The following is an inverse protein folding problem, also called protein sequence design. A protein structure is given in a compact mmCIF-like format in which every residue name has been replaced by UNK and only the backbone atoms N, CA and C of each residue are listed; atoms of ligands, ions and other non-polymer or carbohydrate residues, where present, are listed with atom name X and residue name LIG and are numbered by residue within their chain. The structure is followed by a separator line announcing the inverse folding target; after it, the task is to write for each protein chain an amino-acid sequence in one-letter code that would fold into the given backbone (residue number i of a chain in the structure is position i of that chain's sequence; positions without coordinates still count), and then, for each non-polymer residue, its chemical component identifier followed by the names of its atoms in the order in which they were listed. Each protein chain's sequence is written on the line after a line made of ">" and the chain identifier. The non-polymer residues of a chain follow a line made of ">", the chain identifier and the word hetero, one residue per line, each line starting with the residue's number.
data_IF_061165544245
#
_entry.id   IF_061165544245
#
_cell.length_a   1.000
_cell.length_b   1.000
_cell.length_c   1.000
_cell.angle_alpha   90.00
_cell.angle_beta   90.00
_cell.angle_gamma   90.00
#
_symmetry.space_group_name_H-M   'P 1'
#
loop_
_entity.id
_entity.type
_entity.pdbx_description
1 polymer ?
#
# COMPACT_ATOMS: atom_id res chain seq x y z
N UNK A 1 -6.02 -35.66 27.14
CA UNK A 1 -6.35 -34.84 27.56
C UNK A 1 -5.09 -33.69 27.57
N UNK A 2 -3.96 -33.91 28.22
CA UNK A 2 -2.85 -33.34 28.62
C UNK A 2 -2.10 -33.32 26.72
N UNK A 3 -2.05 -34.31 25.96
CA UNK A 3 -1.61 -34.39 24.26
C UNK A 3 -2.11 -33.38 23.61
N UNK A 4 -3.38 -33.10 23.97
CA UNK A 4 -4.51 -32.41 22.97
C UNK A 4 -4.47 -30.65 23.27
N UNK A 5 -3.82 -30.21 24.17
CA UNK A 5 -3.66 -29.09 25.00
C UNK A 5 -2.23 -28.82 24.79
N UNK A 6 -1.26 -29.72 24.47
CA UNK A 6 0.12 -29.38 23.75
C UNK A 6 -0.08 -28.95 22.30
N UNK A 7 -1.11 -29.84 21.63
CA UNK A 7 -0.93 -29.42 19.51
C UNK A 7 -2.15 -28.20 19.68
N UNK A 8 -2.90 -27.92 20.38
CA UNK A 8 -3.53 -26.68 20.59
C UNK A 8 -2.43 -25.52 20.77
N UNK A 9 -1.82 -25.43 21.65
CA UNK A 9 -1.01 -24.34 22.08
C UNK A 9 0.33 -24.19 21.13
N UNK A 10 0.85 -25.54 19.90
CA UNK A 10 1.78 -25.03 19.09
C UNK A 10 0.92 -24.30 18.00
N UNK A 11 -0.39 -24.84 17.47
CA UNK A 11 -1.09 -24.17 16.60
C UNK A 11 -1.29 -22.44 16.64
N UNK A 12 -1.30 -22.04 17.71
CA UNK A 12 -1.41 -21.09 18.55
C UNK A 12 -0.42 -20.07 18.01
N UNK A 13 0.96 -20.66 17.96
CA UNK A 13 2.60 -19.62 17.51
C UNK A 13 2.89 -19.71 16.36
N UNK A 14 2.32 -19.68 15.43
CA UNK A 14 2.31 -19.47 14.30
C UNK A 14 1.99 -18.43 13.54
N UNK A 15 1.47 -17.51 14.15
CA UNK A 15 1.39 -15.74 13.84
C UNK A 15 2.36 -15.41 13.86
N UNK A 16 2.67 -15.36 12.17
CA UNK A 16 3.63 -14.61 11.69
C UNK A 16 3.67 -13.81 11.30
N UNK A 17 4.99 -12.82 11.95
CA UNK A 17 5.02 -11.43 11.98
C UNK A 17 5.10 -10.85 10.48
N UNK A 18 3.57 -10.37 9.98
CA UNK A 18 3.34 -9.92 8.99
C UNK A 18 4.50 -8.81 8.91
N UNK A 19 5.39 -8.15 8.19
CA UNK A 19 5.94 -6.76 8.07
C UNK A 19 4.63 -6.36 7.96
N UNK A 20 4.03 -4.88 8.96
CA UNK A 20 2.66 -4.10 9.07
C UNK A 20 3.34 -2.73 7.83
N UNK A 21 3.00 -2.79 6.68
CA UNK A 21 3.50 -1.50 5.92
C UNK A 21 2.68 -0.64 6.56
N UNK A 22 3.59 0.65 6.71
CA UNK A 22 2.55 2.03 7.28
C UNK A 22 1.62 2.69 6.13
N UNK A 23 0.46 2.60 6.60
CA UNK A 23 -0.67 3.52 5.68
C UNK A 23 -0.84 4.56 6.10
N UNK A 24 -0.78 5.53 5.49
CA UNK A 24 -1.13 6.70 6.15
C UNK A 24 -2.89 7.29 5.28
N UNK A 25 -3.91 7.72 5.90
CA UNK A 25 -4.87 7.84 5.50
C UNK A 25 -5.73 8.96 6.07
N UNK A 26 -6.52 9.74 5.32
CA UNK A 26 -7.57 10.71 5.62
C UNK A 26 -8.80 11.08 5.03
N UNK A 27 -9.77 12.04 5.27
CA UNK A 27 -11.07 11.97 4.81
C UNK A 27 -11.44 13.17 4.79
N UNK A 28 -11.74 14.08 4.05
CA UNK A 28 -12.69 15.08 4.25
C UNK A 28 -14.24 15.18 4.99
N UNK A 29 -13.71 16.34 5.98
CA UNK A 29 -15.01 16.15 6.70
C UNK A 29 -16.58 16.81 6.17
N UNK A 30 -16.31 17.47 5.41
CA UNK A 30 -17.03 18.23 4.72
C UNK A 30 -18.09 17.00 4.08
N UNK A 31 -17.76 15.86 3.48
CA UNK A 31 -18.58 14.79 2.95
C UNK A 31 -19.19 13.61 4.08
N UNK A 32 -20.24 13.19 3.97
CA UNK A 32 -20.90 12.47 4.63
C UNK A 32 -20.18 11.15 3.76
N UNK A 33 -19.37 10.19 4.69
CA UNK A 33 -19.17 9.00 3.76
C UNK A 33 -20.24 8.16 3.36
N UNK A 34 -21.02 7.89 4.64
CA UNK A 34 -22.22 6.95 4.59
C UNK A 34 -23.17 6.93 3.15
N UNK A 35 -23.40 8.04 2.53
CA UNK A 35 -23.32 7.94 1.23
C UNK A 35 -23.36 7.38 -0.21
N UNK A 36 -22.30 6.98 0.36
CA UNK A 36 -21.43 6.33 -0.51
C UNK A 36 -22.26 4.81 -0.96
N UNK A 37 -22.57 3.97 -1.48
CA UNK A 37 -22.45 2.66 -1.68
C UNK A 37 -22.05 1.82 -3.32
N UNK A 38 -22.42 2.64 -4.15
CA UNK A 38 -21.94 2.00 -5.21
C UNK A 38 -20.83 3.09 -5.83
N UNK A 39 -20.02 2.23 -6.89
CA UNK A 39 -18.30 3.07 -7.39
C UNK A 39 -18.00 2.42 -9.03
N UNK A 40 -17.31 2.97 -8.87
CA UNK A 40 -16.57 2.34 -9.87
C UNK A 40 -14.90 2.38 -9.95
N UNK A 41 -14.32 1.58 -10.93
CA UNK A 41 -13.02 2.45 -10.29
C UNK A 41 -12.26 2.76 -11.84
N UNK A 42 -11.66 3.78 -11.73
CA UNK A 42 -11.23 4.09 -13.14
C UNK A 42 -9.32 3.61 -12.86
N UNK A 43 -9.05 3.17 -14.24
CA UNK A 43 -7.18 3.06 -13.71
C UNK A 43 -6.97 3.98 -14.74
N UNK A 44 -5.96 4.48 -14.27
CA UNK A 44 -5.10 6.26 -15.54
C UNK A 44 -3.61 5.37 -15.78
N UNK A 45 -4.11 5.29 -16.85
CA UNK A 45 -3.17 4.75 -17.80
C UNK A 45 -1.82 5.92 -17.17
N UNK A 46 -0.65 5.53 -17.07
CA UNK A 46 0.59 6.03 -16.60
C UNK A 46 0.31 7.33 -17.49
N UNK A 47 0.56 8.76 -16.82
CA UNK A 47 0.95 9.75 -17.53
C UNK A 47 2.24 9.41 -18.03
N UNK A 48 2.68 8.89 -19.58
CA UNK A 48 3.71 8.72 -19.98
C UNK A 48 4.70 10.00 -19.92
N UNK A 49 5.37 10.36 -18.85
CA UNK A 49 6.72 10.90 -18.70
C UNK A 49 7.81 10.49 -18.76
N UNK A 50 8.77 10.65 -20.11
CA UNK A 50 9.93 9.96 -20.34
C UNK A 50 10.76 9.25 -19.71
N UNK A 51 10.63 9.82 -18.20
CA UNK A 51 11.47 9.45 -17.45
C UNK A 51 10.61 8.57 -16.03
N UNK A 52 10.02 8.05 -16.46
CA UNK A 52 9.72 7.27 -15.59
C UNK A 52 9.80 5.86 -15.52
N UNK A 53 9.90 4.96 -14.79
CA UNK A 53 10.40 3.59 -15.04
C UNK A 53 8.94 2.78 -15.17
N UNK A 54 8.76 2.31 -16.29
CA UNK A 54 7.55 1.20 -16.55
C UNK A 54 7.28 0.60 -15.36
N UNK A 55 5.88 0.68 -14.64
CA UNK A 55 5.02 -0.15 -14.02
C UNK A 55 4.66 -1.03 -14.13
N UNK A 56 4.78 -1.97 -13.87
CA UNK A 56 4.35 -3.40 -14.21
C UNK A 56 2.52 -3.44 -13.85
N UNK A 57 1.94 -3.87 -15.45
CA UNK A 57 0.46 -3.52 -15.78
C UNK A 57 0.13 -4.83 -14.84
N UNK A 58 0.84 -6.56 -14.45
CA UNK A 58 -0.02 -7.01 -13.63
C UNK A 58 -0.10 -6.52 -12.17
N UNK A 59 0.78 -5.74 -11.74
CA UNK A 59 0.84 -4.96 -10.59
C UNK A 59 -0.61 -4.15 -10.55
N UNK A 60 -0.51 -3.22 -11.83
CA UNK A 60 -1.98 -2.26 -11.63
C UNK A 60 -3.17 -3.27 -11.96
N UNK A 61 -3.10 -4.56 -12.49
CA UNK A 61 -4.18 -5.51 -12.50
C UNK A 61 -4.71 -5.75 -10.87
N UNK A 62 -3.92 -6.49 -10.56
CA UNK A 62 -3.69 -6.89 -9.14
C UNK A 62 -4.21 -5.83 -7.95
N UNK A 63 -3.90 -4.89 -8.00
CA UNK A 63 -4.29 -3.58 -7.05
C UNK A 63 -6.25 -3.18 -7.45
N UNK A 64 -6.34 -3.48 -8.96
CA UNK A 64 -7.23 -2.97 -9.44
C UNK A 64 -8.48 -4.13 -8.56
N UNK A 65 -8.27 -5.33 -8.76
CA UNK A 65 -8.95 -6.64 -8.44
C UNK A 65 -8.68 -6.43 -7.07
N UNK A 66 -7.81 -6.26 -6.08
CA UNK A 66 -8.25 -6.24 -4.70
C UNK A 66 -9.15 -5.22 -4.16
N UNK A 67 -8.82 -3.87 -5.19
CA UNK A 67 -9.47 -2.92 -4.35
C UNK A 67 -11.29 -2.92 -4.52
N UNK A 68 -11.50 -3.50 -5.74
CA UNK A 68 -13.17 -3.71 -6.32
C UNK A 68 -13.12 -5.19 -5.59
N UNK A 69 -12.89 -6.28 -5.06
CA UNK A 69 -12.62 -7.36 -3.23
C UNK A 69 -12.91 -6.70 -2.19
N UNK A 70 -12.55 -5.46 -2.02
CA UNK A 70 -11.96 -4.91 -0.53
C UNK A 70 -13.23 -4.46 -0.76
N UNK A 71 -13.88 -3.53 -1.22
CA UNK A 71 -15.06 -2.64 -1.12
C UNK A 71 -16.52 -3.74 -1.62
N UNK A 72 -15.79 -4.75 -2.23
CA UNK A 72 -17.58 -5.90 -2.65
C UNK A 72 -17.41 -6.70 -1.27
N UNK A 73 -16.87 -6.90 -0.43
CA UNK A 73 -16.75 -7.32 1.19
C UNK A 73 -17.63 -6.13 1.69
N UNK A 74 -16.94 -5.01 1.90
CA UNK A 74 -17.90 -3.96 2.53
C UNK A 74 -19.25 -3.94 2.24
N UNK A 75 -20.07 -4.08 1.46
CA UNK A 75 -21.24 -4.07 0.74
C UNK A 75 -21.47 -3.11 -0.30
N UNK A 76 -20.32 -2.62 -1.05
CA UNK A 76 -20.24 -1.53 -1.82
C UNK A 76 -20.52 -2.61 -3.51
N UNK A 77 -21.24 -1.95 -4.34
CA UNK A 77 -21.87 -2.24 -5.70
C UNK A 77 -21.10 -1.80 -6.69
N UNK A 78 -20.28 -2.27 -7.41
CA UNK A 78 -19.72 -1.99 -8.67
C UNK A 78 -21.28 -1.60 -9.60
N UNK A 79 -20.51 -0.08 -10.34
CA UNK A 79 -22.13 0.39 -11.14
C UNK A 79 -21.38 0.97 -12.33
N UNK A 80 -21.96 1.22 -13.36
CA UNK A 80 -21.72 2.01 -14.68
C UNK A 80 -22.13 3.87 -13.94
N UNK A 81 -23.30 3.26 -13.06
CA UNK A 81 -23.73 5.18 -12.61
C UNK A 81 -23.23 5.19 -11.14
N UNK A 82 -22.07 5.19 -10.81
CA UNK A 82 -21.25 5.05 -9.13
C UNK A 82 -21.94 6.47 -8.86
N UNK A 83 -21.92 6.36 -7.33
CA UNK A 83 -22.05 7.72 -6.42
C UNK A 83 -20.27 7.93 -6.21
N UNK A 84 -19.82 6.81 -6.56
CA UNK A 84 -17.99 7.27 -6.19
C UNK A 84 -17.46 6.68 -7.45
N UNK A 85 -16.27 7.33 -7.49
CA UNK A 85 -14.65 7.01 -8.49
C UNK A 85 -13.63 6.85 -7.79
N UNK A 86 -13.45 5.44 -7.82
CA UNK A 86 -12.15 5.10 -7.38
C UNK A 86 -10.86 5.08 -8.43
N UNK A 87 -9.81 6.08 -7.69
CA UNK A 87 -8.92 6.12 -8.55
C UNK A 87 -7.16 5.74 -7.92
N UNK A 88 -6.73 5.09 -8.34
CA UNK A 88 -5.67 4.55 -7.58
C UNK A 88 -4.18 4.62 -8.57
N UNK A 89 -2.80 4.98 -7.94
CA UNK A 89 -1.75 5.16 -8.45
C UNK A 89 -0.67 4.61 -8.08
N UNK A 90 0.51 4.39 -8.81
CA UNK A 90 1.67 3.77 -8.58
C UNK A 90 2.37 4.78 -9.10
N UNK A 91 3.51 4.73 -8.03
CA UNK A 91 4.75 5.66 -8.32
C UNK A 91 5.90 4.78 -7.57
N UNK A 92 6.75 5.60 -8.55
CA UNK A 92 8.41 4.68 -7.91
C UNK A 92 8.98 5.64 -7.98
N UNK A 93 9.60 6.31 -6.92
CA UNK A 93 10.91 6.72 -7.02
C UNK A 93 12.00 6.47 -6.33
N UNK A 94 13.13 6.79 -6.96
CA UNK A 94 14.35 6.59 -6.84
C UNK A 94 15.63 7.11 -5.47
N UNK A 95 15.77 6.86 -4.13
CA UNK A 95 16.31 7.67 -3.56
C UNK A 95 17.81 6.68 -2.78
N UNK A 96 18.44 8.04 -2.86
CA UNK A 96 19.94 7.95 -2.40
C UNK A 96 19.82 7.22 -0.91
N UNK A 97 20.00 6.46 -0.27
CA UNK A 97 20.49 5.87 0.96
C UNK A 97 21.58 6.28 1.53
N UNK A 98 21.90 6.91 2.63
CA UNK A 98 23.18 7.25 2.84
C UNK A 98 23.34 6.18 4.23
N UNK A 99 23.81 5.32 3.95
CA UNK A 99 24.40 4.18 5.64
C UNK A 99 25.65 4.94 6.12
N UNK A 100 25.57 5.57 7.18
CA UNK A 100 27.08 5.91 8.07
C UNK A 100 27.10 4.12 8.45
N UNK A 101 28.11 3.56 8.17
CA UNK A 101 28.43 2.32 8.78
C UNK A 101 29.77 3.18 9.43
N UNK A 102 29.51 3.23 10.92
CA UNK A 102 30.30 3.56 11.97
C UNK A 102 31.35 2.50 12.07
N UNK A 103 31.80 1.41 11.28
CA UNK A 103 33.15 0.38 11.31
C UNK A 103 33.91 0.99 12.38
N UNK A 104 33.49 0.58 13.62
CA UNK A 104 34.57 0.93 14.67
C UNK A 104 36.06 -0.55 14.19
N UNK A 105 36.72 -0.18 13.76
CA UNK A 105 38.15 -0.93 12.80
C UNK A 105 38.83 -0.42 13.58
N UNK A 106 39.26 -0.63 15.21
CA UNK A 106 40.19 -0.26 16.30
C UNK A 106 41.55 -1.13 15.51
N UNK A 107 42.14 -0.39 14.37
CA UNK A 107 43.63 -1.51 14.00
C UNK A 107 44.64 -0.07 13.48
N UNK A 108 45.44 0.35 14.67
CA UNK A 108 46.53 0.99 14.46
C UNK A 108 46.64 1.68 12.98
N UNK A 109 46.63 2.97 13.47
CA UNK A 109 47.29 4.05 12.99
C UNK A 109 47.20 4.56 11.23
N UNK A 110 45.80 4.16 10.79
CA UNK A 110 45.42 4.93 9.48
C UNK A 110 44.04 5.74 9.89
N UNK A 111 43.94 6.80 9.61
CA UNK A 111 42.52 6.95 9.45
C UNK A 111 42.22 6.96 8.42
N UNK A 112 41.31 6.06 7.89
CA UNK A 112 40.31 5.70 6.94
C UNK A 112 39.42 6.58 6.60
N UNK A 113 39.47 7.61 5.89
CA UNK A 113 37.93 8.37 5.66
C UNK A 113 36.90 7.00 5.56
N UNK A 114 36.08 7.90 6.51
CA UNK A 114 34.70 6.69 6.36
C UNK A 114 33.87 6.86 5.14
N UNK A 115 34.24 5.65 4.00
CA UNK A 115 33.69 5.31 3.28
C UNK A 115 32.02 5.47 3.11
N UNK A 116 31.46 6.51 2.75
CA UNK A 116 29.89 6.69 2.23
C UNK A 116 29.58 5.53 1.58
N UNK A 117 29.07 4.78 1.83
CA UNK A 117 28.75 3.77 0.52
C UNK A 117 27.39 4.23 0.46
N UNK A 118 27.26 5.06 -0.93
CA UNK A 118 25.97 5.16 -1.18
C UNK A 118 24.74 4.23 -1.71
N UNK A 119 23.99 4.21 -1.27
CA UNK A 119 23.09 2.71 -1.95
C UNK A 119 21.44 3.19 -2.66
N UNK A 120 21.31 2.89 -3.92
CA UNK A 120 20.37 3.30 -4.98
C UNK A 120 19.22 2.27 -4.24
N UNK A 121 18.19 3.09 -3.95
CA UNK A 121 16.65 1.99 -3.35
C UNK A 121 15.70 2.42 -4.12
N UNK A 122 15.07 1.87 -4.67
CA UNK A 122 13.70 2.04 -5.37
C UNK A 122 12.28 1.64 -3.93
N UNK A 123 11.60 2.84 -4.37
CA UNK A 123 10.81 2.97 -3.09
C UNK A 123 9.43 2.66 -4.04
N UNK A 124 8.31 2.52 -4.14
CA UNK A 124 7.00 2.51 -4.64
C UNK A 124 6.36 2.87 -3.75
N UNK A 125 5.47 3.45 -4.55
CA UNK A 125 3.95 3.90 -3.37
C UNK A 125 2.98 3.94 -4.09
N UNK A 126 2.29 3.42 -3.43
CA UNK A 126 0.57 3.38 -3.10
C UNK A 126 -0.20 4.61 -3.42
N UNK A 127 -1.29 5.03 -3.86
CA UNK A 127 -1.90 6.02 -3.74
C UNK A 127 -3.40 5.47 -4.24
N UNK A 128 -4.51 5.71 -3.41
CA UNK A 128 -5.67 5.54 -3.32
C UNK A 128 -6.63 6.74 -2.96
N UNK A 129 -7.25 7.32 -3.93
CA UNK A 129 -8.57 8.19 -3.87
C UNK A 129 -9.86 7.82 -4.15
N UNK A 130 -10.85 8.39 -3.52
CA UNK A 130 -12.05 8.07 -3.21
C UNK A 130 -12.66 9.29 -4.00
N UNK A 131 -13.47 9.62 -5.00
CA UNK A 131 -13.88 11.10 -5.06
C UNK A 131 -15.61 10.80 -5.15
N UNK A 132 -16.09 11.97 -4.98
CA UNK A 132 -17.24 12.21 -5.60
C UNK A 132 -17.88 12.34 -6.76
N UNK A 133 -18.71 11.09 -6.87
CA UNK A 133 -18.65 11.05 -8.43
C UNK A 133 -19.08 12.65 -9.00
N UNK A 134 -20.05 13.36 -8.41
CA UNK A 134 -20.81 14.61 -8.73
C UNK A 134 -19.53 15.87 -8.50
N UNK A 135 -18.86 15.67 -8.29
CA UNK A 135 -17.98 16.91 -7.83
C UNK A 135 -16.75 16.88 -8.12
N UNK A 136 -16.35 15.39 -8.33
CA UNK A 136 -14.39 14.89 -8.79
C UNK A 136 -14.21 15.48 -7.48
N UNK A 137 -14.44 16.08 -6.38
CA UNK A 137 -13.55 15.85 -5.71
C UNK A 137 -13.31 15.20 -4.57
N UNK A 138 -11.52 14.88 -4.15
CA UNK A 138 -11.40 13.92 -3.42
C UNK A 138 -12.12 13.89 -1.84
N UNK A 139 -12.74 12.93 -1.82
CA UNK A 139 -13.37 12.14 -0.22
C UNK A 139 -12.58 11.66 0.95
N UNK A 140 -11.69 10.99 0.48
CA UNK A 140 -11.30 9.58 0.93
C UNK A 140 -9.63 9.40 0.44
N UNK A 141 -8.22 9.44 1.22
CA UNK A 141 -7.61 8.81 0.39
C UNK A 141 -6.80 7.99 1.43
N UNK A 142 -5.84 6.96 1.04
CA UNK A 142 -4.95 6.37 1.24
C UNK A 142 -3.62 6.37 0.73
N UNK A 143 -2.78 5.91 1.61
CA UNK A 143 -1.03 6.27 1.23
C UNK A 143 -0.47 5.36 1.51
N UNK A 144 0.47 4.56 0.65
CA UNK A 144 1.25 3.48 1.98
C UNK A 144 2.76 3.71 0.34
N UNK A 145 3.97 3.79 1.10
CA UNK A 145 4.77 3.56 0.51
C UNK A 145 5.86 2.96 0.89
N UNK A 146 6.61 1.89 0.34
CA UNK A 146 7.68 0.88 0.89
C UNK A 146 8.65 0.48 -0.84
N UNK A 147 9.96 -0.13 0.47
CA UNK A 147 10.93 -0.54 -1.05
C UNK A 147 10.18 -1.58 -2.13
N UNK A 148 11.10 -1.46 -3.52
CA UNK A 148 10.31 -2.44 -3.93
C UNK A 148 10.48 -3.76 -4.71
N UNK A 149 11.81 -3.76 -3.43
CA UNK A 149 12.18 -5.02 -2.87
C UNK A 149 11.65 -6.11 -2.03
N UNK A 150 11.06 -5.31 -1.13
CA UNK A 150 10.05 -5.78 -0.23
C UNK A 150 8.74 -5.57 -0.34
N UNK A 151 8.37 -4.75 -1.52
CA UNK A 151 7.15 -4.32 -1.65
C UNK A 151 6.30 -5.71 -2.11
N UNK A 152 4.59 -5.40 -1.47
CA UNK A 152 3.72 -6.35 -2.28
C UNK A 152 3.48 -7.10 -3.58
N UNK A 153 3.90 -8.35 -3.89
CA UNK A 153 4.33 -8.83 -5.99
C UNK A 153 2.87 -9.52 -6.02
N UNK A 154 2.75 -10.66 -5.00
CA UNK A 154 1.62 -11.41 -5.42
C UNK A 154 0.50 -11.12 -4.42
N UNK A 155 -0.96 -12.17 -5.26
CA UNK A 155 -1.74 -10.79 -4.98
C UNK A 155 -2.60 -11.03 -3.99
N UNK A 156 -1.82 -12.56 -3.13
CA UNK A 156 -2.27 -12.15 -1.16
C UNK A 156 -1.77 -11.47 -0.35
N UNK A 157 -0.62 -10.72 -0.79
CA UNK A 157 0.18 -9.64 -0.39
C UNK A 157 -0.34 -8.24 -0.82
N UNK A 158 -0.95 -7.79 -1.93
CA UNK A 158 -1.89 -6.98 -2.53
C UNK A 158 -3.17 -7.18 -1.67
N UNK A 159 -3.54 -7.63 -1.68
CA UNK A 159 -4.82 -7.81 -1.20
C UNK A 159 -4.75 -7.39 0.29
N UNK A 160 -3.80 -8.03 1.25
CA UNK A 160 -3.69 -7.80 2.56
C UNK A 160 -3.41 -6.25 2.24
N UNK A 161 -2.55 -5.93 1.38
CA UNK A 161 -2.23 -4.47 1.47
C UNK A 161 -3.33 -3.07 1.51
N UNK A 162 -4.08 -3.66 0.60
CA UNK A 162 -5.28 -3.12 0.18
C UNK A 162 -6.55 -3.05 1.28
N UNK A 163 -6.70 -4.32 1.55
CA UNK A 163 -7.88 -4.19 2.81
C UNK A 163 -7.40 -3.41 4.08
N UNK A 164 -6.01 -3.43 4.61
CA UNK A 164 -5.52 -2.92 5.36
C UNK A 164 -5.91 -1.05 5.15
N UNK A 165 -5.60 -0.91 3.95
CA UNK A 165 -5.64 0.35 4.02
C UNK A 165 -7.26 1.22 3.42
N UNK A 166 -7.75 -0.01 3.03
CA UNK A 166 -9.85 0.47 2.73
C UNK A 166 -10.03 0.42 4.15
N UNK A 167 -9.84 -0.32 5.14
CA UNK A 167 -10.42 -0.64 6.74
C UNK A 167 -10.86 0.75 7.30
N UNK A 168 -9.69 1.54 7.40
CA UNK A 168 -9.50 2.74 7.66
C UNK A 168 -11.20 3.54 7.18
N UNK A 169 -11.58 3.69 5.87
CA UNK A 169 -12.41 3.92 5.07
C UNK A 169 -13.67 3.41 5.79
N UNK A 170 -14.42 3.98 6.75
CA UNK A 170 -15.64 3.94 7.95
C UNK A 170 -16.87 4.18 7.50
N UNK A 171 -17.47 3.34 6.58
CA UNK A 171 -19.17 3.93 6.30
C UNK A 171 -19.80 3.13 7.43
N UNK A 172 -19.91 4.59 8.57
CA UNK A 172 -20.95 3.68 9.73
C UNK A 172 -22.08 3.39 9.05
N UNK A 173 -22.54 2.07 9.45
CA UNK A 173 -24.02 1.67 8.90
C UNK A 173 -24.31 1.92 10.26
#
# INVERSE_FOLDING_TARGET
>A
MKKIFIFIAIVLLTAGCATQLKIETDSDKVYDLTIYNTFSIESFDVIEEPSQISINPILLQRVARSIEQSLAKRGFKKSSEPNMIVRFYIATEREIDRTRNYGSSYRRGHFDDPIQKYYQVDKDAITIRFHDAKTDEVVWYAFSRFKRSTGPKEQEEVNALIEQAISSFKVTQ
#
